data_IF_159907957090
#
_entry.id   IF_159907957090
#
_cell.length_a   1.000
_cell.length_b   1.000
_cell.length_c   1.000
_cell.angle_alpha   90.00
_cell.angle_beta   90.00
_cell.angle_gamma   90.00
#
_symmetry.space_group_name_H-M   'P 1'
#
loop_
_entity.id
_entity.type
_entity.pdbx_description
1 polymer ?
#
# COMPACT_ATOMS: atom_id res chain seq x y z
N UNK A 1 -16.59 -68.18 39.32
CA UNK A 1 -17.25 -66.87 40.13
C UNK A 1 -15.61 -66.25 39.95
N UNK A 2 -15.67 -64.79 39.33
CA UNK A 2 -14.56 -63.96 39.81
C UNK A 2 -13.15 -63.92 39.39
N UNK A 3 -12.19 -63.01 39.17
CA UNK A 3 -12.54 -61.84 38.59
C UNK A 3 -11.18 -61.43 37.01
N UNK A 4 -11.35 -60.51 36.30
CA UNK A 4 -10.59 -59.86 35.25
C UNK A 4 -9.83 -58.43 36.08
N UNK A 5 -8.65 -58.47 35.10
CA UNK A 5 -7.35 -57.09 36.28
C UNK A 5 -7.95 -55.84 36.07
N UNK A 6 -7.76 -55.19 36.67
CA UNK A 6 -7.79 -53.55 37.21
C UNK A 6 -6.25 -52.89 36.42
N UNK A 7 -6.71 -52.28 35.75
CA UNK A 7 -5.58 -51.34 34.89
C UNK A 7 -5.96 -49.62 35.46
N UNK A 8 -4.62 -49.27 35.94
CA UNK A 8 -5.05 -47.73 36.60
C UNK A 8 -5.03 -47.09 35.27
N UNK A 9 -5.98 -46.19 34.81
CA UNK A 9 -5.93 -45.35 34.28
C UNK A 9 -5.62 -43.82 34.24
N UNK A 10 -4.22 -43.37 33.80
CA UNK A 10 -3.73 -42.21 33.96
C UNK A 10 -5.16 -40.94 33.35
N UNK A 11 -5.18 -39.92 34.49
CA UNK A 11 -5.86 -38.96 34.25
C UNK A 11 -4.74 -37.64 33.41
N UNK A 12 -5.13 -37.69 32.37
CA UNK A 12 -4.85 -36.41 31.34
C UNK A 12 -5.98 -35.16 31.15
N UNK A 13 -5.40 -34.01 31.78
CA UNK A 13 -5.75 -32.87 32.38
C UNK A 13 -6.27 -31.96 30.42
N UNK A 14 -7.84 -31.98 30.50
CA UNK A 14 -7.82 -30.99 29.41
C UNK A 14 -7.70 -29.85 29.98
N UNK A 15 -7.35 -29.10 28.59
CA UNK A 15 -6.68 -27.97 28.63
C UNK A 15 -7.99 -26.96 27.60
N UNK A 16 -8.61 -26.09 28.43
CA UNK A 16 -9.53 -25.10 27.94
C UNK A 16 -8.86 -24.29 26.60
N UNK A 17 -9.64 -24.54 25.44
CA UNK A 17 -9.10 -24.32 24.68
C UNK A 17 -10.49 -23.15 24.22
N UNK A 18 -9.84 -21.88 25.05
CA UNK A 18 -10.70 -20.67 24.83
C UNK A 18 -10.69 -20.09 23.45
N UNK A 19 -12.10 -19.87 23.00
CA UNK A 19 -12.54 -19.82 21.68
C UNK A 19 -11.93 -18.20 21.22
N UNK A 20 -11.04 -18.41 20.36
CA UNK A 20 -10.26 -17.19 19.65
C UNK A 20 -11.56 -16.03 19.17
N UNK A 21 -12.09 -14.85 19.50
CA UNK A 21 -12.71 -13.86 19.11
C UNK A 21 -12.66 -14.03 17.65
N UNK A 22 -13.89 -13.36 17.05
CA UNK A 22 -14.32 -13.64 15.49
C UNK A 22 -12.68 -12.29 14.50
N UNK A 23 -12.65 -12.73 14.19
CA UNK A 23 -12.49 -11.45 13.73
C UNK A 23 -13.18 -10.01 12.56
N UNK A 24 -12.73 -9.12 13.99
CA UNK A 24 -13.93 -8.13 13.35
C UNK A 24 -13.75 -7.73 11.45
N UNK A 25 -15.08 -7.78 10.72
CA UNK A 25 -15.33 -7.09 9.48
C UNK A 25 -14.34 -6.08 8.63
N UNK A 26 -13.62 -6.28 7.65
CA UNK A 26 -12.42 -5.43 7.51
C UNK A 26 -13.09 -4.17 7.20
N UNK A 27 -12.51 -3.06 7.27
CA UNK A 27 -12.91 -1.78 7.02
C UNK A 27 -13.09 -1.42 5.75
N UNK A 28 -14.21 -0.66 5.40
CA UNK A 28 -14.55 -0.63 4.37
C UNK A 28 -13.76 0.56 3.63
N UNK A 29 -12.96 0.32 2.32
CA UNK A 29 -12.20 1.40 2.03
C UNK A 29 -13.18 2.50 2.05
N UNK A 30 -12.04 3.66 2.02
CA UNK A 30 -12.78 4.82 2.32
C UNK A 30 -13.56 5.74 0.76
N UNK A 31 -14.44 5.79 0.73
CA UNK A 31 -15.51 6.25 -0.23
C UNK A 31 -14.33 7.59 -0.34
N UNK A 32 -13.76 7.78 -1.62
CA UNK A 32 -13.29 8.62 -1.92
C UNK A 32 -13.93 9.37 -2.68
N UNK A 33 -14.58 10.63 -2.54
CA UNK A 33 -15.14 11.50 -3.20
C UNK A 33 -15.09 11.59 -4.60
N UNK A 34 -15.99 11.18 -5.46
CA UNK A 34 -16.26 11.48 -7.00
C UNK A 34 -15.86 12.92 -7.42
N UNK A 35 -14.33 12.61 -8.33
CA UNK A 35 -14.02 13.83 -8.59
C UNK A 35 -12.59 14.58 -7.79
N UNK A 36 -12.06 13.65 -7.08
CA UNK A 36 -11.03 14.17 -6.20
C UNK A 36 -9.77 13.81 -7.01
N UNK A 37 -9.15 14.37 -7.65
CA UNK A 37 -7.58 13.25 -7.71
C UNK A 37 -6.69 12.49 -6.85
N UNK A 38 -6.09 12.01 -6.99
CA UNK A 38 -5.24 11.10 -5.91
C UNK A 38 -4.07 11.65 -6.38
N UNK A 39 -2.94 11.52 -5.09
CA UNK A 39 -1.90 11.49 -5.37
C UNK A 39 -1.40 10.36 -4.84
N UNK A 40 -0.62 9.98 -6.13
CA UNK A 40 0.34 8.44 -5.66
C UNK A 40 1.61 8.23 -4.71
N UNK A 41 1.72 9.25 -3.99
CA UNK A 41 2.64 9.69 -3.37
C UNK A 41 2.22 10.49 -1.66
N UNK A 42 1.22 10.35 -1.39
CA UNK A 42 1.10 10.87 -0.06
C UNK A 42 1.87 10.18 1.27
N UNK A 43 1.79 10.88 2.03
CA UNK A 43 2.38 10.56 3.15
C UNK A 43 1.47 8.98 4.29
N UNK A 44 2.31 8.73 4.72
CA UNK A 44 1.66 8.02 6.17
C UNK A 44 0.98 8.42 7.25
N UNK A 45 0.93 9.69 7.43
CA UNK A 45 -0.02 10.54 8.19
C UNK A 45 -1.31 9.92 7.90
N UNK A 46 -2.06 9.76 9.23
CA UNK A 46 -3.33 9.35 9.17
C UNK A 46 -4.38 10.45 9.00
N UNK A 47 -4.03 11.23 8.99
CA UNK A 47 -4.25 12.52 8.50
C UNK A 47 -5.01 12.75 6.79
N UNK A 48 -4.00 12.11 6.12
CA UNK A 48 -4.25 11.93 5.01
C UNK A 48 -4.87 10.69 4.67
N UNK A 49 -5.37 9.93 5.41
CA UNK A 49 -6.12 8.40 4.96
C UNK A 49 -5.68 7.91 4.13
N UNK A 50 -4.02 7.67 4.25
CA UNK A 50 -3.54 6.63 2.99
C UNK A 50 -4.18 5.32 3.30
N UNK A 51 -4.35 4.98 1.57
CA UNK A 51 -4.47 3.79 1.55
C UNK A 51 -2.86 2.89 0.44
N UNK A 52 -2.46 1.78 0.52
CA UNK A 52 -1.56 1.40 0.30
C UNK A 52 -2.21 0.79 -1.17
N UNK A 53 -1.52 0.84 -2.43
CA UNK A 53 -1.30 1.07 -4.07
C UNK A 53 -0.20 0.08 -4.36
N UNK A 54 0.70 -0.35 -3.07
CA UNK A 54 1.80 -1.05 -3.78
C UNK A 54 2.95 -1.80 -2.35
N UNK A 55 3.39 -2.60 -2.69
CA UNK A 55 4.33 -2.93 -1.49
C UNK A 55 5.72 -2.72 -1.97
N UNK A 56 6.36 -2.62 -1.25
CA UNK A 56 7.99 -2.31 -1.60
C UNK A 56 8.77 -3.80 -1.02
N UNK A 57 9.16 -4.25 -2.36
CA UNK A 57 9.74 -5.56 -2.31
C UNK A 57 11.13 -5.23 -2.12
N UNK A 58 11.78 -6.50 -2.44
CA UNK A 58 13.34 -6.27 -2.65
C UNK A 58 14.35 -5.56 -3.74
N UNK A 59 15.56 -4.72 -3.67
CA UNK A 59 15.89 -3.68 -4.01
C UNK A 59 14.98 -2.46 -4.24
N UNK A 60 13.95 -1.98 -3.53
CA UNK A 60 13.23 -0.83 -3.60
C UNK A 60 12.20 -0.90 -4.67
N UNK A 61 11.45 -1.99 -5.47
CA UNK A 61 10.61 -2.07 -6.50
C UNK A 61 9.38 -2.35 -5.72
N UNK A 62 8.36 -1.49 -5.96
CA UNK A 62 7.34 -1.48 -6.02
C UNK A 62 6.44 -2.43 -6.71
N UNK A 63 5.98 -3.59 -5.99
CA UNK A 63 4.70 -4.36 -6.65
C UNK A 63 3.47 -3.72 -6.20
N UNK A 64 2.82 -2.51 -7.67
CA UNK A 64 1.52 -2.25 -7.33
C UNK A 64 0.69 -3.18 -7.52
N UNK A 65 -0.79 -3.11 -6.65
CA UNK A 65 -1.97 -3.62 -5.46
C UNK A 65 -3.28 -3.10 -6.85
N UNK A 66 -3.81 -3.95 -7.58
CA UNK A 66 -4.94 -3.52 -8.73
C UNK A 66 -6.15 -3.05 -7.66
N UNK A 67 -6.15 -3.57 -6.43
CA UNK A 67 -7.31 -3.12 -5.10
C UNK A 67 -6.23 -2.62 -4.46
N UNK A 68 -6.54 -1.00 -4.26
CA UNK A 68 -6.31 -0.56 -3.00
C UNK A 68 -6.77 -0.65 -1.42
N UNK A 69 -6.06 -0.80 -0.68
CA UNK A 69 -6.42 -1.92 0.67
C UNK A 69 -6.05 -0.19 1.91
N UNK A 70 -7.03 0.22 2.63
CA UNK A 70 -6.57 0.87 3.56
C UNK A 70 -5.70 0.62 4.75
N UNK A 71 -5.05 1.94 5.47
CA UNK A 71 -3.66 1.63 6.04
C UNK A 71 -4.67 1.51 7.49
N UNK A 72 -4.74 0.95 7.85
CA UNK A 72 -5.65 0.50 9.44
C UNK A 72 -4.26 0.80 10.65
N UNK A 73 -4.86 1.61 11.97
CA UNK A 73 -4.01 1.44 13.02
C UNK A 73 -3.86 0.29 13.39
N UNK A 74 -4.45 -0.76 13.26
CA UNK A 74 -3.75 -1.89 13.55
C UNK A 74 -2.67 -2.44 12.88
N UNK A 75 -2.88 -2.35 11.60
CA UNK A 75 -1.33 -2.24 10.24
C UNK A 75 -0.54 -1.47 10.89
N UNK A 76 -0.56 -0.42 10.86
CA UNK A 76 0.35 0.80 11.64
C UNK A 76 1.03 0.57 12.76
N UNK A 77 0.01 -0.01 13.98
CA UNK A 77 1.23 -0.45 14.88
C UNK A 77 2.01 -1.91 14.78
N UNK A 78 1.72 -2.63 13.99
CA UNK A 78 2.45 -4.18 13.50
C UNK A 78 3.58 -3.45 12.53
N UNK A 79 3.54 -2.82 11.83
CA UNK A 79 4.62 -2.73 11.03
C UNK A 79 6.31 -1.84 11.46
N UNK A 80 5.95 -1.05 12.70
CA UNK A 80 6.59 -0.11 13.59
C UNK A 80 7.47 0.79 11.92
N UNK A 81 7.84 2.03 12.56
CA UNK A 81 8.52 2.98 11.94
C UNK A 81 7.85 3.76 10.77
N UNK A 82 8.12 4.22 9.66
CA UNK A 82 7.41 4.29 8.53
C UNK A 82 6.93 3.98 7.62
N UNK A 83 5.46 4.01 7.23
CA UNK A 83 4.75 3.37 6.48
C UNK A 83 5.51 2.79 5.17
N UNK A 84 5.46 4.07 4.23
CA UNK A 84 6.74 4.22 3.78
C UNK A 84 7.83 3.50 3.12
N UNK A 85 8.20 3.07 4.08
CA UNK A 85 9.24 2.18 3.73
C UNK A 85 8.98 0.96 3.53
N UNK A 86 7.72 0.44 3.56
CA UNK A 86 6.96 -0.55 3.30
C UNK A 86 5.69 -0.69 2.36
N UNK A 87 5.63 0.06 1.84
CA UNK A 87 3.97 0.73 1.03
C UNK A 87 4.12 1.88 0.27
N UNK A 88 3.81 1.67 -0.85
CA UNK A 88 3.76 2.68 -1.84
C UNK A 88 2.04 2.92 -1.12
N UNK A 89 2.00 4.30 -0.83
CA UNK A 89 0.64 4.68 0.00
C UNK A 89 -0.22 5.98 -1.35
N UNK A 90 -1.22 5.57 -1.43
CA UNK A 90 -2.06 7.00 -2.24
C UNK A 90 -3.34 7.80 -1.12
N UNK A 91 -3.49 8.99 -1.66
CA UNK A 91 -4.22 9.68 -0.78
C UNK A 91 -4.92 10.74 -1.89
N UNK A 92 -6.01 12.03 -0.93
CA UNK A 92 -6.21 12.89 -1.60
C UNK A 92 -5.44 13.87 -1.98
N UNK A 93 -5.00 14.48 -3.49
CA UNK A 93 -4.31 14.87 -3.65
C UNK A 93 -4.09 16.78 -3.07
N UNK A 94 -2.83 17.41 -2.43
CA UNK A 94 -3.02 18.46 -2.07
C UNK A 94 -2.96 19.28 -3.42
N UNK A 95 -2.87 19.14 -4.80
CA UNK A 95 -2.37 20.42 -5.62
C UNK A 95 -1.77 21.04 -5.08
N UNK A 96 -2.21 22.81 -5.10
CA UNK A 96 -1.89 23.78 -4.80
C UNK A 96 -1.13 23.93 -3.56
N UNK A 97 -0.92 23.36 -2.67
CA UNK A 97 -1.14 23.12 -1.24
C UNK A 97 0.21 22.51 -0.98
N UNK A 98 0.74 21.68 -1.93
CA UNK A 98 1.85 20.79 -1.82
C UNK A 98 3.03 21.11 -2.14
N UNK A 99 4.32 21.29 -1.52
CA UNK A 99 5.41 21.93 -1.84
C UNK A 99 5.92 21.38 -2.89
N UNK A 100 5.39 20.17 -3.99
CA UNK A 100 5.99 19.73 -4.74
C UNK A 100 5.10 20.21 -6.21
N UNK A 101 3.75 21.58 -5.82
CA UNK A 101 3.17 21.92 -6.68
C UNK A 101 3.87 22.92 -7.89
N UNK A 102 4.21 22.80 -8.67
CA UNK A 102 4.58 24.09 -9.76
C UNK A 102 3.60 23.93 -10.96
N UNK A 103 3.80 25.43 -11.47
CA UNK A 103 3.15 25.59 -12.53
C UNK A 103 1.80 25.25 -13.38
N UNK A 104 0.82 24.92 -12.32
CA UNK A 104 -0.54 24.05 -12.22
C UNK A 104 -0.31 22.81 -12.46
N UNK A 105 0.66 22.05 -12.31
CA UNK A 105 1.16 20.68 -12.45
C UNK A 105 1.62 20.07 -10.67
N UNK A 106 1.69 18.73 -10.92
CA UNK A 106 2.47 17.98 -9.92
C UNK A 106 4.60 17.69 -10.90
N UNK A 107 5.11 18.74 -10.08
CA UNK A 107 6.25 18.46 -10.41
C UNK A 107 7.14 17.24 -10.33
N UNK A 108 6.87 16.87 -9.18
CA UNK A 108 7.35 15.59 -8.66
C UNK A 108 7.40 14.45 -9.74
N UNK A 109 6.53 14.04 -10.38
CA UNK A 109 6.91 12.56 -11.78
C UNK A 109 8.11 13.12 -12.12
N UNK A 110 7.91 14.30 -12.93
CA UNK A 110 9.34 14.78 -13.83
C UNK A 110 10.98 14.27 -13.35
N UNK A 111 10.53 14.92 -11.64
CA UNK A 111 12.07 14.50 -10.90
C UNK A 111 12.41 13.16 -10.53
N UNK A 112 11.24 12.28 -10.35
CA UNK A 112 11.48 10.60 -10.27
C UNK A 112 11.80 9.89 -11.62
N UNK A 113 11.02 10.96 -13.15
CA UNK A 113 11.57 9.98 -14.65
C UNK A 113 12.62 10.26 -14.52
N UNK A 114 13.58 11.43 -13.93
CA UNK A 114 14.97 11.85 -13.83
C UNK A 114 15.87 10.88 -13.34
N UNK A 115 15.02 11.00 -11.99
CA UNK A 115 16.04 9.77 -10.82
C UNK A 115 16.39 8.27 -11.19
N UNK A 116 15.05 8.18 -11.87
CA UNK A 116 15.15 6.80 -12.61
C UNK A 116 15.96 6.55 -14.17
N UNK A 117 15.76 7.32 -14.56
CA UNK A 117 16.49 7.08 -15.52
C UNK A 117 18.12 6.56 -16.40
N UNK A 118 18.45 6.55 -15.68
CA UNK A 118 20.18 6.19 -14.93
C UNK A 118 20.06 4.58 -14.51
N UNK A 119 19.13 3.99 -13.99
CA UNK A 119 19.01 2.64 -13.43
C UNK A 119 17.69 1.57 -14.16
N UNK A 120 16.99 2.11 -14.81
CA UNK A 120 15.98 1.13 -15.58
C UNK A 120 16.35 1.37 -17.29
N UNK A 121 16.03 0.09 -17.35
CA UNK A 121 16.51 -0.01 -18.63
C UNK A 121 15.16 0.34 -19.57
N UNK A 122 15.62 1.27 -20.96
CA UNK A 122 15.28 1.50 -21.95
C UNK A 122 13.55 0.42 -22.09
N UNK A 123 12.59 1.43 -21.92
CA UNK A 123 11.50 0.53 -22.29
C UNK A 123 11.07 0.19 -23.85
N UNK A 124 10.64 -0.92 -24.45
CA UNK A 124 10.01 -1.12 -25.68
C UNK A 124 8.86 -0.37 -26.00
N UNK A 125 8.88 0.64 -27.09
CA UNK A 125 7.50 1.59 -27.84
C UNK A 125 6.02 0.37 -27.26
N UNK A 126 5.07 0.84 -26.48
CA UNK A 126 3.67 0.48 -26.21
C UNK A 126 4.31 -0.77 -24.83
N UNK A 127 5.10 -0.75 -24.21
CA UNK A 127 5.22 -1.70 -22.76
C UNK A 127 4.04 -1.58 -22.20
N UNK A 128 3.43 -2.88 -21.81
CA UNK A 128 2.54 -3.00 -20.40
C UNK A 128 2.64 -2.09 -19.54
N UNK A 129 1.80 -1.44 -18.94
CA UNK A 129 1.89 -0.63 -17.46
C UNK A 129 1.36 -1.75 -16.39
N UNK A 130 1.95 -1.61 -15.42
CA UNK A 130 1.33 -2.27 -13.67
C UNK A 130 -0.04 -2.35 -13.57
N UNK A 131 -0.80 -2.88 -13.23
CA UNK A 131 -2.31 -3.10 -12.44
C UNK A 131 -2.48 -1.91 -11.24
N UNK A 132 -3.23 -0.74 -11.68
CA UNK A 132 -2.75 0.21 -10.37
C UNK A 132 -4.45 0.19 -10.19
N UNK A 133 -4.82 0.32 -9.10
CA UNK A 133 -6.12 0.60 -8.74
C UNK A 133 -6.65 2.27 -8.31
N UNK A 134 -5.38 3.02 -8.53
CA UNK A 134 -6.24 4.55 -8.45
C UNK A 134 -5.87 5.09 -10.39
N UNK A 135 -5.41 4.05 -11.38
CA UNK A 135 -5.47 4.84 -12.42
C UNK A 135 -6.42 5.98 -12.73
N UNK A 136 -7.39 5.79 -12.67
CA UNK A 136 -8.58 6.40 -13.27
C UNK A 136 -8.74 7.65 -12.61
N UNK A 137 -7.92 8.19 -11.21
CA UNK A 137 -8.43 9.39 -10.69
C UNK A 137 -6.55 9.72 -10.41
N UNK A 138 -5.28 9.08 -10.73
CA UNK A 138 -4.17 9.21 -10.55
C UNK A 138 -3.40 10.49 -10.98
N UNK A 139 -3.29 11.66 -10.03
CA UNK A 139 -2.69 12.63 -10.31
C UNK A 139 -1.94 12.32 -11.61
N UNK A 140 -0.65 11.70 -11.34
CA UNK A 140 0.86 11.54 -12.27
C UNK A 140 0.06 11.13 -13.49
N UNK A 141 -1.15 10.00 -13.26
CA UNK A 141 -1.82 9.63 -14.48
C UNK A 141 -2.45 10.49 -15.44
N UNK A 142 -2.87 11.39 -14.93
CA UNK A 142 -3.77 12.48 -15.91
C UNK A 142 -3.10 13.42 -16.12
N UNK A 143 -1.64 13.20 -15.75
CA UNK A 143 -0.57 14.46 -16.22
C UNK A 143 0.20 13.98 -17.29
N UNK A 144 0.86 12.70 -17.49
CA UNK A 144 1.76 12.00 -18.08
C UNK A 144 1.36 10.60 -18.59
N UNK A 145 0.11 9.72 -18.13
CA UNK A 145 -0.45 8.47 -19.08
C UNK A 145 0.45 7.42 -18.53
N UNK A 146 0.45 6.21 -19.42
CA UNK A 146 1.56 5.50 -19.30
C UNK A 146 2.78 5.80 -18.91
N UNK A 147 3.73 7.00 -19.50
CA UNK A 147 5.30 7.19 -18.92
C UNK A 147 5.04 7.52 -16.96
N UNK A 148 4.03 7.97 -16.84
CA UNK A 148 3.82 8.08 -15.29
C UNK A 148 4.34 6.69 -14.89
N UNK A 149 3.17 6.15 -15.08
CA UNK A 149 2.76 4.91 -14.31
C UNK A 149 4.06 3.48 -14.65
N UNK A 150 5.44 3.87 -16.00
CA UNK A 150 6.10 3.24 -15.66
C UNK A 150 7.40 3.58 -15.20
N UNK A 151 7.27 4.61 -14.25
CA UNK A 151 8.11 5.29 -13.25
C UNK A 151 7.55 4.97 -11.79
N UNK A 152 6.45 4.74 -11.23
CA UNK A 152 5.99 4.66 -10.46
C UNK A 152 6.02 3.41 -9.51
N UNK A 153 6.73 1.74 -10.35
CA UNK A 153 7.34 0.73 -9.74
C UNK A 153 8.49 1.30 -8.84
N UNK A 154 9.32 2.28 -9.45
CA UNK A 154 10.49 2.79 -9.12
C UNK A 154 11.14 3.52 -7.73
N UNK A 155 9.74 4.25 -7.11
CA UNK A 155 9.36 5.32 -6.37
C UNK A 155 8.94 4.56 -5.06
N UNK A 156 10.08 4.58 -4.13
CA UNK A 156 9.68 4.07 -2.81
C UNK A 156 9.57 4.98 -1.59
N UNK A 157 10.63 6.15 -1.94
CA UNK A 157 10.75 7.40 -0.88
C UNK A 157 9.33 8.45 -1.29
N UNK A 158 9.00 8.65 -0.40
CA UNK A 158 7.93 10.03 -0.09
C UNK A 158 8.55 11.19 0.04
N UNK A 159 9.11 12.00 -0.62
CA UNK A 159 9.98 13.27 -0.83
C UNK A 159 8.91 14.26 0.04
N UNK A 160 7.65 14.07 0.29
CA UNK A 160 6.65 15.30 0.91
C UNK A 160 7.42 15.81 2.51
N UNK A 161 8.34 15.29 3.05
CA UNK A 161 9.43 15.81 4.15
C UNK A 161 10.66 16.03 3.66
#
# INVERSE_FOLDING_TARGET
MTARPGAAASAASRRDEGARPAAAPAPRPPRMAAGATLCPSVSGDPRNAPVIIGVVGEGGVVANLPTPIPLTPGMRARIGGTPEARFRLAGPCAERHCAHWKDAACSLIGRMQEAVAGFVEPREPGAAVPRCGIRAACRWWVQLGPEACHTCPHVHYNPSV
#
